data_IF_259965880360
#
_entry.id   IF_259965880360
#
_cell.length_a   1.000
_cell.length_b   1.000
_cell.length_c   1.000
_cell.angle_alpha   90.00
_cell.angle_beta   90.00
_cell.angle_gamma   90.00
#
_symmetry.space_group_name_H-M   'P 1'
#
loop_
_entity.id
_entity.type
_entity.pdbx_description
1 polymer ?
#
# COMPACT_ATOMS: atom_id res chain seq x y z
N UNK A 1 -21.02 -0.38 -36.94
CA UNK A 1 -20.00 -0.89 -35.94
C UNK A 1 -19.67 -0.46 -34.73
N UNK A 2 -20.03 -0.36 -33.68
CA UNK A 2 -18.86 -0.50 -32.38
C UNK A 2 -18.15 -1.63 -32.70
N UNK A 3 -17.26 -1.52 -32.22
CA UNK A 3 -16.08 -2.84 -32.33
C UNK A 3 -16.43 -2.81 -30.45
N UNK A 4 -16.29 -4.21 -30.45
CA UNK A 4 -16.29 -5.22 -29.10
C UNK A 4 -15.24 -4.36 -28.26
N UNK A 5 -15.80 -3.46 -27.16
CA UNK A 5 -14.85 -3.39 -26.36
C UNK A 5 -14.14 -4.57 -25.80
N UNK A 6 -13.35 -4.74 -26.01
CA UNK A 6 -12.52 -6.29 -25.37
C UNK A 6 -12.49 -5.97 -23.78
N UNK A 7 -13.49 -6.61 -23.34
CA UNK A 7 -13.97 -6.53 -21.87
C UNK A 7 -12.16 -6.46 -21.23
N UNK A 8 -12.08 -5.27 -21.02
CA UNK A 8 -10.65 -5.11 -20.18
C UNK A 8 -10.55 -5.68 -19.46
N UNK A 9 -9.94 -6.63 -18.59
CA UNK A 9 -10.06 -7.27 -17.53
C UNK A 9 -9.76 -6.05 -15.97
N UNK A 10 -11.06 -5.80 -15.69
CA UNK A 10 -10.90 -4.49 -14.80
C UNK A 10 -9.72 -4.71 -13.34
N UNK A 11 -10.05 -6.23 -13.72
CA UNK A 11 -9.20 -6.78 -12.49
C UNK A 11 -8.02 -6.16 -11.85
N UNK A 12 -7.78 -5.50 -10.46
CA UNK A 12 -6.36 -5.01 -10.40
C UNK A 12 -5.60 -6.31 -10.46
N UNK A 13 -3.86 -6.46 -10.92
CA UNK A 13 -3.11 -6.64 -10.83
C UNK A 13 -1.87 -5.92 -10.30
N UNK A 14 -0.70 -6.98 -9.64
CA UNK A 14 0.53 -6.49 -9.35
C UNK A 14 1.25 -7.33 -10.76
N UNK A 15 2.13 -5.52 -11.44
CA UNK A 15 2.71 -5.82 -12.52
C UNK A 15 3.82 -4.99 -12.54
N UNK A 16 5.11 -5.29 -13.33
CA UNK A 16 6.49 -4.76 -13.33
C UNK A 16 6.42 -3.06 -14.80
N UNK A 17 4.82 -2.48 -14.89
CA UNK A 17 4.60 -1.48 -15.68
C UNK A 17 4.99 -0.04 -15.21
N UNK A 18 4.40 0.02 -13.91
CA UNK A 18 4.03 1.43 -13.12
C UNK A 18 3.72 1.53 -11.57
N UNK A 19 5.35 1.66 -10.73
CA UNK A 19 4.84 1.64 -9.59
C UNK A 19 4.16 3.30 -9.45
N UNK A 20 2.87 3.28 -8.84
CA UNK A 20 2.51 4.64 -8.56
C UNK A 20 2.14 4.36 -6.68
N UNK A 21 3.83 5.29 -6.09
CA UNK A 21 4.14 5.43 -4.89
C UNK A 21 3.42 6.32 -4.62
N UNK A 22 2.89 6.62 -3.06
CA UNK A 22 2.47 8.14 -2.27
C UNK A 22 3.23 8.12 -1.28
N UNK A 23 4.03 9.40 -0.73
CA UNK A 23 4.52 9.01 0.97
C UNK A 23 3.33 9.85 1.81
N UNK A 24 2.98 9.08 2.92
CA UNK A 24 1.54 9.10 3.69
C UNK A 24 2.87 9.58 5.23
N UNK A 25 2.55 11.04 5.14
CA UNK A 25 3.45 11.48 6.43
C UNK A 25 2.57 11.70 7.71
N UNK A 26 3.02 11.16 8.74
CA UNK A 26 1.78 10.78 9.79
C UNK A 26 2.51 11.43 10.87
N UNK A 27 2.04 12.53 11.55
CA UNK A 27 2.52 12.94 13.11
C UNK A 27 1.23 12.77 14.61
N UNK A 28 1.89 12.51 15.79
CA UNK A 28 1.06 12.22 16.52
C UNK A 28 -0.18 13.50 16.85
N UNK A 29 -0.54 14.29 16.29
CA UNK A 29 -1.37 14.91 16.16
C UNK A 29 -2.45 14.62 15.04
N UNK A 30 -1.95 14.74 13.92
CA UNK A 30 -2.78 14.33 12.35
C UNK A 30 -3.13 13.01 12.52
N UNK A 31 -2.22 11.66 12.77
CA UNK A 31 -2.82 10.42 12.28
C UNK A 31 -2.57 9.80 14.28
N UNK A 32 -2.65 10.40 15.39
CA UNK A 32 -2.17 9.82 16.50
C UNK A 32 -2.18 7.96 16.65
N UNK A 33 -3.44 7.69 15.73
CA UNK A 33 -3.05 5.81 15.84
C UNK A 33 -2.03 5.41 14.89
N UNK A 34 -2.25 5.79 13.93
CA UNK A 34 -1.33 5.14 13.03
C UNK A 34 0.46 5.11 13.40
N UNK A 35 0.56 6.86 13.60
CA UNK A 35 1.79 7.21 14.16
C UNK A 35 2.26 6.14 15.39
N UNK A 36 1.47 5.84 16.35
CA UNK A 36 1.78 5.48 17.46
C UNK A 36 2.08 3.67 17.38
N UNK A 37 1.20 3.10 16.38
CA UNK A 37 1.38 1.90 15.75
C UNK A 37 2.40 1.53 15.13
N UNK A 38 3.19 2.58 14.27
CA UNK A 38 4.34 2.62 13.32
C UNK A 38 5.41 2.90 14.31
N UNK A 39 5.25 3.60 15.69
CA UNK A 39 6.39 3.35 16.53
C UNK A 39 6.45 2.21 17.10
N UNK A 40 5.48 1.43 17.67
CA UNK A 40 5.64 0.53 18.34
C UNK A 40 6.08 -0.87 17.16
N UNK A 41 5.75 -0.63 16.15
CA UNK A 41 6.43 -1.56 14.95
C UNK A 41 7.65 -1.25 14.61
N UNK A 42 8.47 -0.34 14.82
CA UNK A 42 9.66 0.00 14.68
C UNK A 42 9.98 -0.16 16.10
N UNK A 43 10.25 -0.11 17.05
CA UNK A 43 10.18 -1.05 18.37
C UNK A 43 10.11 -2.33 18.34
N UNK A 44 9.68 -3.13 17.75
CA UNK A 44 9.78 -4.69 17.79
C UNK A 44 10.74 -4.62 16.78
N UNK A 45 11.03 -4.07 15.84
CA UNK A 45 12.60 -3.70 15.06
C UNK A 45 13.82 -3.89 15.80
N UNK A 46 13.78 -3.55 17.20
CA UNK A 46 14.92 -3.52 17.86
C UNK A 46 15.69 -1.88 18.27
N UNK A 47 14.58 -1.06 17.66
CA UNK A 47 15.03 0.29 17.64
C UNK A 47 14.40 0.81 19.45
N UNK A 48 15.12 1.46 20.03
CA UNK A 48 14.70 2.42 21.11
C UNK A 48 13.44 3.26 20.69
N UNK A 49 12.32 3.66 21.59
CA UNK A 49 11.35 4.68 21.49
C UNK A 49 11.86 6.25 21.03
N UNK A 50 12.69 6.29 21.34
CA UNK A 50 13.30 8.05 20.69
C UNK A 50 14.05 7.71 19.46
N UNK A 51 14.40 6.22 18.42
CA UNK A 51 14.67 6.09 17.64
C UNK A 51 13.67 6.50 16.53
N UNK A 52 12.95 4.80 17.19
CA UNK A 52 11.42 4.57 16.39
C UNK A 52 10.57 5.62 16.52
N UNK A 53 10.00 7.10 17.56
CA UNK A 53 9.51 8.10 17.03
C UNK A 53 9.98 9.57 16.18
N UNK A 54 11.66 9.49 16.16
CA UNK A 54 12.37 10.42 15.55
C UNK A 54 12.15 9.60 13.81
N UNK A 55 12.09 8.10 13.62
CA UNK A 55 11.93 8.02 12.59
C UNK A 55 10.74 7.75 12.01
N UNK A 56 10.04 7.79 12.68
CA UNK A 56 8.34 7.79 12.48
C UNK A 56 7.94 9.09 12.19
N UNK A 57 8.59 10.43 12.56
CA UNK A 57 8.26 11.37 11.97
C UNK A 57 8.92 11.86 10.96
N UNK A 58 10.42 11.45 10.74
CA UNK A 58 11.38 12.37 9.77
C UNK A 58 11.08 11.47 8.47
N UNK A 59 10.40 10.17 8.49
CA UNK A 59 10.63 9.28 7.14
C UNK A 59 9.24 8.96 6.96
N UNK A 60 8.57 8.78 5.55
CA UNK A 60 6.98 8.67 5.08
C UNK A 60 6.93 7.49 5.39
N UNK A 61 5.93 7.14 5.41
CA UNK A 61 5.04 5.76 5.11
C UNK A 61 5.06 5.35 3.12
N UNK A 62 5.18 4.90 2.80
CA UNK A 62 5.49 4.65 1.48
C UNK A 62 4.10 3.48 1.38
N UNK A 63 2.95 3.91 0.44
CA UNK A 63 2.23 3.15 -0.15
C UNK A 63 2.45 3.22 -1.48
N UNK A 64 1.87 1.75 -2.32
CA UNK A 64 1.13 2.09 -3.51
C UNK A 64 -0.30 1.90 -3.51
N UNK A 65 -0.65 2.42 -4.80
CA UNK A 65 -1.91 3.02 -4.99
C UNK A 65 -2.57 1.92 -6.04
N UNK A 66 -3.44 1.33 -5.88
CA UNK A 66 -4.29 0.69 -6.56
C UNK A 66 -5.67 1.08 -6.77
N UNK A 67 -6.62 1.07 -8.10
CA UNK A 67 -7.54 1.19 -8.65
C UNK A 67 -8.49 0.20 -8.87
N UNK A 68 -9.45 0.06 -8.30
CA UNK A 68 -10.41 -1.38 -9.04
C UNK A 68 -11.12 -0.33 -9.65
N UNK A 69 -11.64 -0.35 -11.08
CA UNK A 69 -12.90 0.70 -11.83
C UNK A 69 -14.17 0.73 -11.01
N UNK A 70 -14.96 -0.60 -10.53
CA UNK A 70 -15.96 -0.53 -9.87
C UNK A 70 -16.00 -0.54 -8.49
N UNK A 71 -14.71 -0.97 -7.92
CA UNK A 71 -14.72 -0.61 -6.03
C UNK A 71 -14.33 0.61 -5.51
N UNK A 72 -13.61 1.09 -6.46
CA UNK A 72 -12.54 2.12 -6.17
C UNK A 72 -10.79 2.25 -5.92
N UNK A 73 -10.23 3.34 -5.07
CA UNK A 73 -9.21 3.20 -4.85
C UNK A 73 -8.88 2.30 -3.38
N UNK A 74 -7.36 2.08 -3.46
CA UNK A 74 -6.78 1.62 -2.10
C UNK A 74 -5.34 2.00 -2.25
N UNK A 75 -4.63 1.50 -1.24
CA UNK A 75 -3.68 1.63 -1.19
C UNK A 75 -3.06 0.58 -0.38
N UNK A 76 -1.79 0.13 -0.62
CA UNK A 76 -0.73 -1.36 0.19
C UNK A 76 0.85 -0.73 0.39
N UNK A 77 1.13 -1.11 1.39
CA UNK A 77 2.34 -0.87 2.04
C UNK A 77 3.34 -1.24 0.23
N UNK A 78 4.39 -0.47 0.06
CA UNK A 78 4.75 -0.43 -1.19
C UNK A 78 5.92 -1.90 -0.62
N UNK A 79 6.26 -2.43 0.77
CA UNK A 79 7.24 -3.40 0.61
C UNK A 79 6.73 -4.64 0.33
N UNK A 80 5.35 -4.67 0.97
CA UNK A 80 4.29 -5.52 0.56
C UNK A 80 4.48 -6.31 -0.88
N UNK A 81 4.45 -5.12 -2.04
CA UNK A 81 4.00 -5.36 -3.27
C UNK A 81 5.04 -6.28 -3.61
N UNK A 82 4.98 -7.59 -4.48
CA UNK A 82 5.73 -8.23 -5.17
C UNK A 82 6.45 -9.33 -4.08
N UNK A 83 6.48 -9.29 -2.78
CA UNK A 83 7.26 -9.13 -1.62
C UNK A 83 6.43 -10.90 -0.56
N UNK A 84 4.90 -10.70 -1.34
CA UNK A 84 4.00 -11.68 -0.34
C UNK A 84 2.59 -11.34 -1.25
N UNK A 85 2.04 -12.25 -1.28
CA UNK A 85 0.34 -12.57 -1.67
C UNK A 85 -0.44 -11.35 -1.15
N UNK A 86 -1.20 -10.39 -2.11
CA UNK A 86 -1.95 -9.45 -1.32
C UNK A 86 -3.53 -9.80 -1.99
N UNK A 87 -4.09 -9.15 -1.07
CA UNK A 87 -5.83 -9.47 -1.15
C UNK A 87 -6.48 -8.56 -0.91
N UNK A 88 -7.29 -7.95 -2.57
CA UNK A 88 -8.21 -7.13 -2.66
C UNK A 88 -9.24 -6.70 -1.35
N UNK A 89 -9.31 -5.84 -0.85
CA UNK A 89 -9.57 -4.96 0.53
C UNK A 89 -10.94 -4.94 0.31
N UNK A 90 -11.90 -5.40 -0.81
CA UNK A 90 -13.32 -5.05 -0.96
C UNK A 90 -13.70 -6.32 -1.49
N UNK A 91 -12.91 -7.43 -2.21
CA UNK A 91 -13.89 -8.56 -2.48
C UNK A 91 -13.46 -9.90 -1.53
N UNK A 92 -12.21 -9.93 -0.86
CA UNK A 92 -11.03 -10.82 -0.51
C UNK A 92 -10.54 -11.80 -1.16
N UNK A 93 -10.52 -11.91 -2.55
CA UNK A 93 -9.67 -12.04 -3.49
C UNK A 93 -8.45 -11.61 -3.62
N UNK A 94 -7.62 -12.99 -3.85
CA UNK A 94 -5.81 -12.75 -3.89
C UNK A 94 -6.32 -11.62 -5.23
N UNK A 95 -4.89 -10.65 -5.13
CA UNK A 95 -4.49 -10.02 -6.39
C UNK A 95 -3.35 -10.39 -7.12
N UNK A 96 -3.63 -10.77 -8.23
CA UNK A 96 -2.80 -11.64 -9.09
C UNK A 96 -1.29 -10.91 -9.27
N UNK A 97 -0.01 -11.77 -9.09
CA UNK A 97 1.73 -11.29 -9.17
C UNK A 97 1.52 -11.64 -10.90
N UNK A 98 1.68 -10.30 -11.93
CA UNK A 98 2.06 -11.04 -13.52
C UNK A 98 3.43 -10.47 -13.46
N UNK A 99 4.37 -9.94 -12.12
CA UNK A 99 5.64 -9.35 -12.49
C UNK A 99 6.19 -11.10 -12.91
N UNK A 100 7.01 -10.99 -13.86
CA UNK A 100 7.84 -11.61 -14.51
C UNK A 100 9.00 -11.96 -14.69
#
# INVERSE_FOLDING_TARGET
>A
MMKELHTLDHSVAITDDEEEIVEVWTTPQTNPKTFRERVKSLMISGLSQSEAEQIASTEPMKLELFYDVELGSFAIDAEAVGNTPLYHPFTGNEIPDETT
#
